data_IF_209976305815
#
_entry.id   IF_209976305815
#
_cell.length_a   1.000
_cell.length_b   1.000
_cell.length_c   1.000
_cell.angle_alpha   90.00
_cell.angle_beta   90.00
_cell.angle_gamma   90.00
#
_symmetry.space_group_name_H-M   'P 1'
#
loop_
_entity.id
_entity.type
_entity.pdbx_description
1 polymer ?
2 polymer ?
3 non-polymer ?
4 non-polymer ?
5 non-polymer ?
6 water ?
#
# COMPACT_ATOMS: atom_id res chain seq x y z
N UNK A 2 18.65 22.32 9.52
CA UNK A 2 17.17 22.13 9.31
C UNK A 2 16.82 21.80 7.85
N UNK A 3 15.77 21.00 7.68
CA UNK A 3 15.43 20.42 6.38
C UNK A 3 13.91 20.25 6.17
N UNK A 4 13.42 20.67 5.01
CA UNK A 4 11.98 20.81 4.76
C UNK A 4 11.25 19.51 4.45
N UNK A 5 11.98 18.43 4.19
CA UNK A 5 11.33 17.18 3.84
C UNK A 5 12.30 16.10 3.41
N UNK A 6 11.77 14.95 2.95
CA UNK A 6 12.63 13.88 2.47
C UNK A 6 13.40 14.22 1.17
N UNK A 7 14.56 13.62 1.00
CA UNK A 7 15.39 13.85 -0.20
C UNK A 7 14.70 13.13 -1.37
N UNK A 8 14.52 13.83 -2.51
CA UNK A 8 13.72 13.25 -3.60
C UNK A 8 14.32 11.94 -4.14
N UNK A 9 13.45 11.11 -4.73
CA UNK A 9 13.85 9.81 -5.23
C UNK A 9 14.78 9.96 -6.41
N UNK A 10 15.71 9.01 -6.59
CA UNK A 10 16.48 8.96 -7.85
C UNK A 10 15.70 8.24 -8.95
N UNK A 11 16.21 8.30 -10.18
CA UNK A 11 15.66 7.49 -11.27
C UNK A 11 16.43 6.20 -11.30
N UNK A 12 15.78 5.12 -11.75
CA UNK A 12 16.47 3.84 -12.02
C UNK A 12 16.19 3.43 -13.45
N UNK A 13 17.23 3.27 -14.25
CA UNK A 13 17.07 3.00 -15.68
C UNK A 13 17.86 1.80 -16.16
N UNK A 14 17.19 0.93 -16.95
CA UNK A 14 17.80 -0.21 -17.64
C UNK A 14 18.09 0.13 -19.12
N UNK A 15 19.38 0.16 -19.48
CA UNK A 15 19.81 0.44 -20.85
C UNK A 15 20.61 -0.73 -21.43
N UNK A 16 20.41 -1.07 -22.71
CA UNK A 16 19.54 -0.34 -23.62
C UNK A 16 18.04 -0.52 -23.36
N UNK A 17 17.65 -1.57 -22.66
CA UNK A 17 16.25 -1.83 -22.38
C UNK A 17 16.05 -2.71 -21.14
N UNK A 18 14.85 -2.63 -20.56
CA UNK A 18 14.48 -3.50 -19.42
C UNK A 18 13.95 -4.87 -19.87
N UNK A 19 13.75 -5.04 -21.18
CA UNK A 19 13.49 -6.35 -21.78
C UNK A 19 14.81 -6.83 -22.35
N UNK A 20 15.40 -7.81 -21.67
CA UNK A 20 16.75 -8.24 -21.97
C UNK A 20 16.69 -9.72 -22.33
N UNK A 21 17.10 -10.05 -23.58
CA UNK A 21 17.22 -11.47 -23.92
C UNK A 21 18.31 -12.15 -23.10
N UNK A 22 18.09 -13.42 -22.74
CA UNK A 22 19.12 -14.22 -22.07
C UNK A 22 20.44 -14.09 -22.81
N UNK A 23 21.52 -13.92 -22.05
CA UNK A 23 22.89 -13.74 -22.56
C UNK A 23 23.22 -12.36 -23.18
N UNK A 24 22.20 -11.49 -23.36
CA UNK A 24 22.44 -10.13 -23.85
C UNK A 24 22.67 -9.18 -22.65
N UNK A 25 23.46 -8.11 -22.85
CA UNK A 25 23.82 -7.22 -21.75
C UNK A 25 22.74 -6.20 -21.38
N UNK A 26 22.82 -5.70 -20.14
CA UNK A 26 21.98 -4.60 -19.65
C UNK A 26 22.65 -3.86 -18.48
N UNK A 27 22.50 -2.55 -18.47
CA UNK A 27 23.07 -1.69 -17.44
C UNK A 27 21.97 -0.99 -16.61
N UNK A 28 21.90 -1.29 -15.32
CA UNK A 28 20.99 -0.57 -14.38
C UNK A 28 21.73 0.59 -13.71
N UNK A 29 21.21 1.82 -13.97
CA UNK A 29 21.83 3.04 -13.48
C UNK A 29 20.87 3.80 -12.58
N UNK A 30 21.27 3.93 -11.32
CA UNK A 30 20.61 4.83 -10.41
C UNK A 30 21.19 6.22 -10.63
N UNK A 31 20.32 7.23 -10.63
CA UNK A 31 20.74 8.62 -10.86
C UNK A 31 19.96 9.58 -9.95
N UNK A 32 20.72 10.24 -9.07
CA UNK A 32 20.21 11.24 -8.15
C UNK A 32 20.82 12.59 -8.49
N UNK A 33 20.66 13.57 -7.60
CA UNK A 33 21.27 14.87 -7.86
C UNK A 33 22.80 14.83 -7.78
N UNK A 34 23.50 15.75 -8.47
CA UNK A 34 24.97 15.79 -8.36
C UNK A 34 25.48 16.00 -6.93
N UNK A 35 26.59 15.34 -6.58
CA UNK A 35 27.20 15.43 -5.26
C UNK A 35 26.69 14.45 -4.22
N UNK A 36 26.00 13.40 -4.66
CA UNK A 36 25.53 12.34 -3.76
C UNK A 36 26.69 11.59 -3.09
N UNK A 37 26.56 11.30 -1.79
CA UNK A 37 27.58 10.56 -1.03
C UNK A 37 27.71 9.08 -1.47
N UNK A 38 26.58 8.37 -1.50
CA UNK A 38 26.54 6.92 -1.71
C UNK A 38 25.20 6.49 -2.28
N UNK A 39 25.23 5.66 -3.31
CA UNK A 39 24.03 5.07 -3.87
C UNK A 39 23.85 3.66 -3.30
N UNK A 40 22.63 3.16 -3.32
CA UNK A 40 22.33 1.79 -2.92
C UNK A 40 21.33 1.23 -3.94
N UNK A 41 21.77 0.25 -4.74
CA UNK A 41 20.93 -0.46 -5.72
C UNK A 41 20.60 -1.85 -5.15
N UNK A 42 19.33 -2.24 -5.20
CA UNK A 42 18.89 -3.51 -4.60
C UNK A 42 17.92 -4.24 -5.52
N UNK A 43 17.86 -5.57 -5.36
CA UNK A 43 16.85 -6.40 -5.99
C UNK A 43 15.86 -6.85 -4.92
N UNK A 44 14.58 -6.64 -5.20
CA UNK A 44 13.49 -6.91 -4.25
C UNK A 44 13.26 -8.39 -4.06
N UNK A 45 12.70 -8.74 -2.92
CA UNK A 45 12.48 -10.14 -2.53
C UNK A 45 13.78 -10.98 -2.66
N UNK A 46 14.87 -10.36 -2.24
CA UNK A 46 16.15 -11.03 -2.04
C UNK A 46 17.04 -10.08 -1.25
N UNK A 47 18.14 -10.66 -0.74
CA UNK A 47 19.12 -9.91 0.03
C UNK A 47 20.25 -9.40 -0.85
N UNK A 48 20.07 -9.41 -2.18
CA UNK A 48 21.07 -8.89 -3.08
C UNK A 48 20.95 -7.37 -3.12
N UNK A 49 22.05 -6.68 -2.86
CA UNK A 49 22.16 -5.25 -3.07
C UNK A 49 23.62 -4.88 -3.17
N UNK A 50 23.91 -3.71 -3.72
CA UNK A 50 25.28 -3.16 -3.79
C UNK A 50 25.27 -1.67 -3.41
N UNK A 51 26.43 -1.16 -3.01
CA UNK A 51 26.59 0.23 -2.63
C UNK A 51 27.15 1.08 -3.79
N UNK A 52 26.64 0.87 -5.01
CA UNK A 52 27.13 1.55 -6.21
C UNK A 52 25.98 1.83 -7.17
N UNK A 53 26.05 3.00 -7.83
CA UNK A 53 25.00 3.45 -8.73
C UNK A 53 24.74 2.52 -9.91
N UNK A 54 25.78 1.85 -10.38
CA UNK A 54 25.69 1.09 -11.60
C UNK A 54 25.82 -0.41 -11.24
N UNK A 55 24.98 -1.20 -11.95
CA UNK A 55 25.14 -2.64 -12.07
C UNK A 55 25.15 -3.02 -13.56
N UNK A 56 26.33 -3.40 -14.05
CA UNK A 56 26.47 -3.92 -15.41
C UNK A 56 26.35 -5.44 -15.29
N UNK A 57 25.27 -5.94 -15.93
CA UNK A 57 25.04 -7.37 -16.19
C UNK A 57 25.50 -7.68 -17.62
N UNK A 58 26.69 -8.31 -17.80
CA UNK A 58 27.12 -8.57 -19.18
C UNK A 58 26.28 -9.59 -19.95
N UNK A 59 25.68 -10.53 -19.24
CA UNK A 59 24.87 -11.57 -19.86
C UNK A 59 23.71 -11.87 -18.94
N UNK A 60 22.50 -11.63 -19.44
CA UNK A 60 21.30 -11.77 -18.64
C UNK A 60 21.04 -13.22 -18.32
N UNK A 61 20.63 -13.46 -17.07
CA UNK A 61 20.26 -14.77 -16.57
C UNK A 61 18.84 -14.77 -16.04
N UNK A 62 18.26 -15.96 -15.94
CA UNK A 62 16.95 -16.14 -15.34
C UNK A 62 16.93 -15.62 -13.91
N UNK A 63 17.96 -15.94 -13.14
CA UNK A 63 18.03 -15.53 -11.72
C UNK A 63 18.15 -14.01 -11.47
N UNK A 64 18.54 -13.25 -12.50
CA UNK A 64 18.69 -11.79 -12.39
C UNK A 64 17.44 -11.01 -12.80
N UNK A 65 16.41 -11.69 -13.27
CA UNK A 65 15.16 -11.02 -13.61
C UNK A 65 14.32 -10.83 -12.34
N UNK A 66 13.50 -9.78 -12.34
CA UNK A 66 12.71 -9.42 -11.16
C UNK A 66 12.66 -7.93 -10.98
N UNK A 67 12.34 -7.53 -9.76
CA UNK A 67 12.10 -6.14 -9.45
C UNK A 67 13.29 -5.53 -8.72
N UNK A 68 13.67 -4.32 -9.14
CA UNK A 68 14.81 -3.61 -8.62
C UNK A 68 14.41 -2.21 -8.21
N UNK A 69 15.11 -1.66 -7.22
CA UNK A 69 14.99 -0.24 -6.88
C UNK A 69 16.33 0.28 -6.40
N UNK A 70 16.43 1.59 -6.25
CA UNK A 70 17.59 2.18 -5.60
C UNK A 70 17.24 3.41 -4.77
N UNK A 71 18.14 3.76 -3.85
CA UNK A 71 18.10 5.03 -3.14
C UNK A 71 19.51 5.59 -3.00
N UNK A 72 19.64 6.78 -2.41
CA UNK A 72 20.94 7.35 -2.09
C UNK A 72 20.96 7.91 -0.65
N UNK A 73 22.16 8.25 -0.20
CA UNK A 73 22.40 8.87 1.09
C UNK A 73 22.98 10.27 0.97
N UNK A 74 22.53 11.16 1.86
CA UNK A 74 23.22 12.41 2.15
C UNK A 74 23.56 12.36 3.63
N UNK A 75 24.82 12.03 3.93
CA UNK A 75 25.26 11.74 5.30
C UNK A 75 24.68 10.42 5.79
N UNK A 76 23.98 10.48 6.92
CA UNK A 76 23.26 9.32 7.45
C UNK A 76 21.84 9.19 6.90
N UNK A 77 21.35 10.23 6.20
CA UNK A 77 19.96 10.31 5.76
C UNK A 77 19.73 9.62 4.42
N UNK A 78 18.71 8.76 4.36
CA UNK A 78 18.34 8.02 3.14
C UNK A 78 17.24 8.72 2.36
N UNK A 79 17.44 8.85 1.05
CA UNK A 79 16.40 9.37 0.16
C UNK A 79 15.17 8.47 0.08
N UNK A 80 14.13 9.01 -0.53
CA UNK A 80 13.00 8.19 -0.99
C UNK A 80 13.47 7.15 -2.02
N UNK A 81 12.80 5.98 -2.04
CA UNK A 81 13.16 4.95 -3.03
C UNK A 81 12.72 5.34 -4.41
N UNK A 82 13.45 4.87 -5.41
CA UNK A 82 13.08 5.09 -6.80
C UNK A 82 11.85 4.29 -7.17
N UNK A 83 11.26 4.64 -8.30
CA UNK A 83 10.25 3.82 -8.95
C UNK A 83 10.87 2.46 -9.20
N UNK A 84 10.08 1.41 -8.99
CA UNK A 84 10.56 0.05 -9.10
C UNK A 84 10.79 -0.32 -10.58
N UNK A 85 12.02 -0.71 -10.90
CA UNK A 85 12.40 -1.17 -12.23
C UNK A 85 12.01 -2.63 -12.36
N UNK A 86 11.35 -2.98 -13.44
CA UNK A 86 10.98 -4.35 -13.72
C UNK A 86 11.87 -4.89 -14.82
N UNK A 87 12.85 -5.71 -14.41
CA UNK A 87 13.84 -6.29 -15.32
C UNK A 87 13.39 -7.64 -15.81
N UNK A 88 13.10 -7.74 -17.10
CA UNK A 88 12.55 -8.95 -17.71
C UNK A 88 13.57 -9.71 -18.55
N UNK A 89 13.68 -11.01 -18.29
CA UNK A 89 14.45 -11.94 -19.12
C UNK A 89 13.55 -12.43 -20.24
N UNK A 90 13.90 -12.12 -21.49
CA UNK A 90 13.22 -12.69 -22.65
C UNK A 90 14.07 -13.78 -23.33
N UNK A 91 13.43 -14.52 -24.22
CA UNK A 91 14.05 -15.67 -24.88
C UNK A 91 14.14 -16.90 -23.98
N UNK A 92 13.31 -16.94 -22.94
CA UNK A 92 13.30 -18.03 -21.96
C UNK A 92 12.42 -19.19 -22.43
N UNK A 93 11.50 -18.89 -23.35
CA UNK A 93 10.66 -19.89 -24.00
C UNK A 93 10.68 -19.62 -25.49
N UNK A 94 10.33 -20.64 -26.27
CA UNK A 94 10.25 -20.51 -27.72
C UNK A 94 9.19 -19.47 -28.08
N UNK A 95 9.47 -18.70 -29.13
CA UNK A 95 8.65 -17.54 -29.48
C UNK A 95 7.23 -17.91 -29.92
N UNK A 96 6.25 -17.03 -29.65
CA UNK A 96 4.88 -17.23 -30.14
C UNK A 96 4.72 -16.85 -31.60
N UNK A 97 3.53 -17.12 -32.13
CA UNK A 97 3.18 -16.79 -33.51
C UNK A 97 2.03 -15.78 -33.51
N UNK A 98 2.27 -14.59 -34.05
CA UNK A 98 1.33 -13.48 -33.99
C UNK A 98 0.57 -13.32 -35.31
N UNK A 99 -0.74 -13.55 -35.28
CA UNK A 99 -1.64 -13.29 -36.41
C UNK A 99 -2.66 -12.25 -35.99
N UNK A 100 -3.46 -11.80 -36.95
CA UNK A 100 -4.51 -10.82 -36.68
C UNK A 100 -5.67 -10.98 -37.66
N UNK A 101 -6.87 -11.15 -37.09
CA UNK A 101 -8.14 -11.06 -37.82
C UNK A 101 -8.68 -9.66 -37.58
N UNK A 102 -8.88 -8.87 -38.65
CA UNK A 102 -9.46 -7.54 -38.48
C UNK A 102 -10.96 -7.66 -38.24
N UNK A 103 -11.49 -6.86 -37.31
CA UNK A 103 -12.94 -6.84 -37.01
C UNK A 103 -13.51 -5.49 -37.39
N UNK A 104 -14.51 -5.48 -38.29
CA UNK A 104 -15.05 -4.21 -38.83
C UNK A 104 -15.83 -3.40 -37.79
N UNK A 105 -15.07 -2.73 -36.91
CA UNK A 105 -15.59 -1.79 -35.93
C UNK A 105 -14.49 -0.98 -35.26
N UNK A 106 -13.56 -0.46 -36.07
CA UNK A 106 -12.40 0.30 -35.57
C UNK A 106 -11.27 -0.48 -34.92
N UNK A 107 -11.53 -1.74 -34.56
CA UNK A 107 -10.66 -2.55 -33.71
C UNK A 107 -10.04 -3.73 -34.47
N UNK A 108 -9.08 -4.38 -33.83
CA UNK A 108 -8.36 -5.52 -34.40
C UNK A 108 -8.15 -6.58 -33.31
N UNK A 109 -8.49 -7.83 -33.61
CA UNK A 109 -8.23 -8.95 -32.71
C UNK A 109 -6.93 -9.65 -33.13
N UNK A 110 -5.95 -9.71 -32.22
CA UNK A 110 -4.65 -10.33 -32.49
C UNK A 110 -4.47 -11.59 -31.67
N UNK A 111 -4.12 -12.69 -32.33
CA UNK A 111 -3.84 -13.98 -31.69
C UNK A 111 -2.35 -14.11 -31.43
N UNK A 112 -1.96 -14.26 -30.16
CA UNK A 112 -0.59 -14.56 -29.77
C UNK A 112 -0.49 -16.05 -29.37
N UNK A 113 -0.40 -16.91 -30.37
CA UNK A 113 -0.55 -18.36 -30.20
C UNK A 113 0.75 -19.08 -29.83
N UNK A 114 0.67 -20.03 -28.91
CA UNK A 114 1.81 -20.89 -28.50
C UNK A 114 1.36 -22.33 -28.23
N UNK A 115 2.24 -23.29 -28.52
CA UNK A 115 2.06 -24.67 -28.04
C UNK A 115 2.55 -24.73 -26.59
N UNK A 116 1.84 -24.02 -25.73
CA UNK A 116 2.17 -23.87 -24.31
C UNK A 116 0.88 -23.46 -23.63
N UNK A 117 0.84 -23.59 -22.31
CA UNK A 117 -0.33 -23.19 -21.51
C UNK A 117 -0.05 -21.97 -20.66
N UNK A 118 0.37 -20.89 -21.29
CA UNK A 118 0.59 -19.62 -20.60
C UNK A 118 -0.74 -18.93 -20.34
N UNK A 119 -0.81 -18.22 -19.21
CA UNK A 119 -2.01 -17.47 -18.83
C UNK A 119 -1.78 -15.96 -18.86
N UNK A 120 -0.65 -15.53 -19.44
CA UNK A 120 -0.32 -14.11 -19.58
C UNK A 120 0.31 -13.81 -20.93
N UNK A 121 -0.17 -12.75 -21.57
CA UNK A 121 0.28 -12.34 -22.89
C UNK A 121 0.47 -10.83 -22.93
N UNK A 122 1.50 -10.40 -23.65
CA UNK A 122 1.83 -8.98 -23.78
C UNK A 122 2.14 -8.66 -25.23
N UNK A 123 1.48 -7.62 -25.75
CA UNK A 123 1.54 -7.22 -27.13
C UNK A 123 1.97 -5.75 -27.20
N UNK A 124 2.94 -5.43 -28.06
CA UNK A 124 3.38 -4.04 -28.19
C UNK A 124 3.59 -3.62 -29.64
N UNK A 125 3.53 -2.31 -29.86
CA UNK A 125 3.74 -1.67 -31.15
C UNK A 125 4.93 -0.72 -31.01
N UNK A 126 5.87 -0.79 -31.94
CA UNK A 126 7.02 0.13 -31.97
C UNK A 126 6.55 1.55 -32.19
N UNK A 127 7.39 2.50 -31.79
CA UNK A 127 7.24 3.89 -32.23
C UNK A 127 7.13 4.90 -31.11
N UNK A 128 8.26 5.19 -30.48
CA UNK A 128 8.40 6.28 -29.52
C UNK A 128 7.55 5.99 -28.26
N UNK A 129 6.32 6.58 -28.08
CA UNK A 129 5.52 5.85 -27.07
C UNK A 129 5.11 4.49 -27.65
N UNK A 130 5.73 3.44 -27.14
CA UNK A 130 5.30 2.10 -27.46
C UNK A 130 3.91 1.93 -26.83
N UNK A 131 2.99 1.30 -27.55
CA UNK A 131 1.62 1.12 -27.08
C UNK A 131 1.49 -0.31 -26.58
N UNK A 132 1.57 -0.51 -25.26
CA UNK A 132 1.50 -1.86 -24.70
C UNK A 132 0.07 -2.28 -24.41
N UNK A 133 -0.17 -3.60 -24.49
CA UNK A 133 -1.48 -4.22 -24.24
C UNK A 133 -1.27 -5.55 -23.52
N UNK A 134 -2.22 -5.92 -22.66
CA UNK A 134 -2.09 -7.06 -21.75
C UNK A 134 -3.34 -7.94 -21.76
N UNK A 135 -3.20 -9.22 -21.37
CA UNK A 135 -4.34 -10.15 -21.31
C UNK A 135 -4.07 -11.45 -20.55
N UNK A 136 -5.14 -12.01 -19.99
CA UNK A 136 -5.13 -13.37 -19.42
C UNK A 136 -5.35 -14.46 -20.48
N UNK A 137 -5.99 -14.10 -21.61
CA UNK A 137 -6.17 -15.00 -22.77
C UNK A 137 -5.31 -14.56 -23.98
N UNK A 138 -5.07 -15.48 -24.95
CA UNK A 138 -4.25 -15.14 -26.12
C UNK A 138 -4.87 -14.12 -27.09
N UNK A 139 -6.18 -14.19 -27.29
CA UNK A 139 -6.88 -13.27 -28.20
C UNK A 139 -7.06 -11.92 -27.50
N UNK A 140 -6.27 -10.93 -27.93
CA UNK A 140 -6.32 -9.56 -27.42
C UNK A 140 -7.02 -8.70 -28.46
N UNK A 141 -7.95 -7.85 -28.02
CA UNK A 141 -8.65 -6.91 -28.91
C UNK A 141 -8.16 -5.49 -28.64
N UNK A 142 -7.62 -4.84 -29.66
CA UNK A 142 -7.12 -3.46 -29.56
C UNK A 142 -8.09 -2.55 -30.29
N UNK A 143 -8.59 -1.51 -29.60
CA UNK A 143 -9.49 -0.51 -30.22
C UNK A 143 -8.70 0.69 -30.72
N UNK A 144 -9.14 1.27 -31.85
CA UNK A 144 -8.51 2.45 -32.47
C UNK A 144 -7.00 2.24 -32.71
N UNK A 145 -6.68 1.07 -33.25
CA UNK A 145 -5.31 0.58 -33.33
C UNK A 145 -4.49 1.42 -34.31
N UNK A 146 -3.33 1.90 -33.85
CA UNK A 146 -2.44 2.68 -34.70
C UNK A 146 -1.68 1.77 -35.68
N UNK A 147 -1.45 2.25 -36.90
CA UNK A 147 -0.59 1.54 -37.84
C UNK A 147 0.80 1.40 -37.23
N UNK A 148 1.45 0.27 -37.50
CA UNK A 148 2.82 0.04 -37.01
C UNK A 148 3.21 -1.43 -36.90
N UNK A 149 4.36 -1.66 -36.29
CA UNK A 149 4.98 -2.98 -36.21
C UNK A 149 4.68 -3.62 -34.84
N UNK A 150 3.85 -4.66 -34.85
CA UNK A 150 3.40 -5.32 -33.62
C UNK A 150 4.17 -6.60 -33.37
N UNK A 151 4.60 -6.81 -32.12
CA UNK A 151 5.13 -8.11 -31.66
C UNK A 151 4.43 -8.52 -30.37
N UNK A 152 4.51 -9.81 -30.05
CA UNK A 152 3.92 -10.30 -28.82
C UNK A 152 4.85 -11.23 -28.03
N UNK A 153 4.55 -11.33 -26.73
CA UNK A 153 5.28 -12.12 -25.76
C UNK A 153 4.28 -12.93 -24.96
N UNK A 154 4.65 -14.17 -24.63
CA UNK A 154 3.86 -14.98 -23.70
C UNK A 154 4.71 -15.25 -22.46
N UNK A 155 4.04 -15.37 -21.32
CA UNK A 155 4.69 -15.74 -20.06
C UNK A 155 3.67 -16.28 -19.07
N UNK A 156 4.17 -16.94 -18.02
CA UNK A 156 3.35 -17.50 -16.95
C UNK A 156 3.38 -16.55 -15.76
N UNK A 157 2.23 -16.34 -15.12
CA UNK A 157 2.15 -15.51 -13.91
C UNK A 157 2.96 -16.07 -12.73
N UNK A 158 3.32 -17.36 -12.78
CA UNK A 158 4.23 -18.02 -11.81
C UNK A 158 5.60 -17.34 -11.72
N UNK A 159 6.22 -17.14 -12.88
CA UNK A 159 7.46 -16.36 -13.05
C UNK A 159 7.17 -15.24 -14.05
N UNK A 160 6.63 -14.10 -13.57
CA UNK A 160 6.15 -13.05 -14.44
C UNK A 160 7.23 -12.13 -15.03
N UNK A 161 8.51 -12.39 -14.72
CA UNK A 161 9.65 -11.72 -15.35
C UNK A 161 10.47 -12.63 -16.29
N UNK A 162 9.95 -13.83 -16.58
CA UNK A 162 10.58 -14.78 -17.50
C UNK A 162 9.67 -14.95 -18.71
N UNK A 163 10.01 -14.25 -19.78
CA UNK A 163 9.15 -14.11 -20.95
C UNK A 163 9.67 -14.96 -22.10
N UNK A 164 8.76 -15.25 -23.03
CA UNK A 164 9.14 -15.89 -24.30
C UNK A 164 10.07 -14.98 -25.08
N UNK A 165 10.68 -15.50 -26.12
CA UNK A 165 11.30 -14.65 -27.14
C UNK A 165 10.16 -13.89 -27.80
N UNK A 166 10.44 -12.74 -28.42
CA UNK A 166 9.37 -12.01 -29.07
C UNK A 166 8.94 -12.72 -30.34
N UNK A 167 7.66 -12.58 -30.68
CA UNK A 167 7.15 -13.11 -31.93
C UNK A 167 7.80 -12.40 -33.11
N UNK A 168 7.65 -13.00 -34.29
CA UNK A 168 8.02 -12.32 -35.52
C UNK A 168 7.06 -11.16 -35.69
N UNK A 169 7.55 -10.03 -36.23
CA UNK A 169 6.70 -8.84 -36.32
C UNK A 169 5.54 -9.00 -37.29
N UNK A 170 4.48 -8.27 -37.00
CA UNK A 170 3.30 -8.22 -37.84
C UNK A 170 3.07 -6.76 -38.15
N UNK A 171 3.04 -6.41 -39.44
CA UNK A 171 2.88 -5.01 -39.85
C UNK A 171 1.41 -4.71 -40.07
N UNK A 172 0.85 -3.87 -39.19
CA UNK A 172 -0.53 -3.42 -39.31
C UNK A 172 -0.56 -2.11 -40.08
N UNK A 173 -1.44 -2.02 -41.06
CA UNK A 173 -1.67 -0.79 -41.81
C UNK A 173 -3.16 -0.49 -41.82
N UNK A 174 -3.54 0.54 -41.05
CA UNK A 174 -4.89 1.08 -41.08
C UNK A 174 -4.92 2.12 -42.18
N UNK A 175 -5.76 1.91 -43.19
CA UNK A 175 -5.79 2.75 -44.38
C UNK A 175 -6.57 4.06 -44.16
N UNK A 176 -6.21 5.09 -44.95
CA UNK A 176 -6.80 6.42 -44.85
C UNK A 176 -6.25 7.31 -43.76
N UNK A 177 -5.05 6.98 -43.24
CA UNK A 177 -4.41 7.75 -42.15
C UNK A 177 -2.96 8.18 -42.47
N UNK A 178 -2.63 8.32 -43.76
CA UNK A 178 -1.30 8.76 -44.20
C UNK A 178 -1.11 10.26 -43.99
N UNK A 179 0.13 10.72 -44.16
CA UNK A 179 0.45 12.16 -44.14
C UNK A 179 0.39 12.84 -45.53
N UNK A 180 -0.14 12.14 -46.54
CA UNK A 180 -0.25 12.69 -47.90
C UNK A 180 -1.41 13.67 -47.99
N UNK B 7 1.02 -15.99 12.10
CA UNK B 7 1.37 -15.31 13.40
C UNK B 7 0.15 -14.51 13.90
N UNK B 8 -0.47 -14.95 15.03
CA UNK B 8 -1.81 -14.49 15.42
C UNK B 8 -1.95 -12.98 15.64
N UNK B 9 -3.15 -12.46 15.42
CA UNK B 9 -3.38 -11.02 15.40
C UNK B 9 -3.25 -10.38 16.78
N UNK B 10 -2.71 -9.14 16.85
CA UNK B 10 -2.71 -8.38 18.09
C UNK B 10 -4.01 -7.63 18.28
N UNK B 11 -4.22 -7.12 19.51
CA UNK B 11 -5.33 -6.24 19.81
C UNK B 11 -4.91 -4.78 19.64
N UNK B 12 -5.87 -3.92 19.32
CA UNK B 12 -5.68 -2.49 19.23
C UNK B 12 -6.79 -1.82 20.02
N UNK B 13 -6.41 -1.12 21.08
CA UNK B 13 -7.37 -0.44 21.95
C UNK B 13 -7.15 1.06 21.91
N UNK B 14 -8.25 1.79 22.07
CA UNK B 14 -8.21 3.23 22.31
C UNK B 14 -8.67 3.47 23.75
N UNK B 15 -7.84 4.19 24.51
CA UNK B 15 -8.10 4.45 25.92
C UNK B 15 -8.02 5.94 26.25
N UNK B 16 -9.01 6.49 26.96
CA UNK B 16 -10.11 5.74 27.60
C UNK B 16 -11.23 5.24 26.67
N UNK B 17 -11.39 5.84 25.50
CA UNK B 17 -12.49 5.51 24.62
C UNK B 17 -12.10 5.73 23.16
N UNK B 18 -12.76 5.02 22.26
CA UNK B 18 -12.61 5.27 20.84
C UNK B 18 -13.53 6.42 20.37
N UNK B 19 -14.44 6.86 21.24
CA UNK B 19 -15.18 8.13 21.05
C UNK B 19 -14.46 9.20 21.85
N UNK B 20 -13.87 10.17 21.15
CA UNK B 20 -12.94 11.12 21.75
C UNK B 20 -13.39 12.55 21.45
N UNK B 21 -13.78 13.32 22.47
CA UNK B 21 -14.18 14.70 22.17
C UNK B 21 -12.99 15.54 21.66
N UNK B 22 -13.27 16.55 20.84
CA UNK B 22 -12.20 17.42 20.33
C UNK B 22 -11.42 18.02 21.50
N UNK B 23 -10.11 18.10 21.32
CA UNK B 23 -9.17 18.62 22.32
C UNK B 23 -8.92 17.76 23.56
N UNK B 24 -9.56 16.58 23.66
CA UNK B 24 -9.38 15.65 24.77
C UNK B 24 -8.43 14.48 24.41
N UNK B 25 -7.87 13.80 25.42
CA UNK B 25 -6.83 12.80 25.11
C UNK B 25 -7.34 11.40 24.73
N UNK B 26 -6.45 10.63 24.10
CA UNK B 26 -6.69 9.24 23.77
C UNK B 26 -5.35 8.57 23.46
N UNK B 27 -5.21 7.32 23.88
CA UNK B 27 -4.01 6.56 23.64
C UNK B 27 -4.40 5.31 22.88
N UNK B 28 -3.73 5.08 21.76
CA UNK B 28 -3.91 3.88 20.96
C UNK B 28 -2.80 2.94 21.35
N UNK B 29 -3.15 1.70 21.68
CA UNK B 29 -2.19 0.72 22.16
C UNK B 29 -2.33 -0.56 21.36
N UNK B 30 -1.25 -0.96 20.69
CA UNK B 30 -1.18 -2.25 20.01
C UNK B 30 -0.54 -3.24 20.96
N UNK B 31 -1.15 -4.43 21.08
CA UNK B 31 -0.68 -5.45 22.02
C UNK B 31 -0.76 -6.83 21.39
N UNK B 32 0.40 -7.46 21.25
CA UNK B 32 0.50 -8.86 20.85
C UNK B 32 1.23 -9.64 21.94
N UNK B 33 1.72 -10.84 21.60
CA UNK B 33 2.55 -11.58 22.57
C UNK B 33 3.77 -10.77 23.06
N UNK B 34 4.23 -11.02 24.30
CA UNK B 34 5.35 -10.25 24.85
C UNK B 34 6.69 -10.55 24.19
N UNK B 35 7.58 -9.56 24.19
CA UNK B 35 8.95 -9.72 23.71
C UNK B 35 9.19 -9.71 22.20
N UNK B 36 8.18 -9.41 21.39
CA UNK B 36 8.34 -9.37 19.92
C UNK B 36 9.29 -8.25 19.46
N UNK B 37 9.76 -8.37 18.22
CA UNK B 37 10.76 -7.45 17.67
C UNK B 37 10.22 -6.03 17.46
N UNK B 38 9.08 -5.92 16.78
CA UNK B 38 8.62 -4.63 16.30
C UNK B 38 7.11 -4.58 16.12
N UNK B 39 6.52 -3.42 16.45
CA UNK B 39 5.10 -3.14 16.20
C UNK B 39 4.96 -2.12 15.08
N UNK B 40 3.89 -2.25 14.30
CA UNK B 40 3.55 -1.32 13.24
C UNK B 40 2.09 -0.90 13.42
N UNK B 41 1.89 0.40 13.61
CA UNK B 41 0.57 1.00 13.83
C UNK B 41 0.34 1.96 12.68
N UNK B 42 -0.81 1.86 12.02
CA UNK B 42 -1.10 2.67 10.85
C UNK B 42 -2.50 3.24 10.84
N UNK B 43 -2.63 4.40 10.20
CA UNK B 43 -3.92 5.00 9.87
C UNK B 43 -4.19 4.80 8.38
N UNK B 44 -5.34 4.24 8.04
CA UNK B 44 -5.62 3.82 6.67
C UNK B 44 -5.80 4.95 5.64
N UNK B 45 -6.61 5.97 5.96
CA UNK B 45 -6.93 7.02 4.96
C UNK B 45 -5.68 7.81 4.53
N UNK B 46 -4.85 8.20 5.50
CA UNK B 46 -3.68 9.06 5.25
C UNK B 46 -2.41 8.30 4.83
N UNK B 47 -2.40 6.98 4.99
CA UNK B 47 -1.18 6.18 4.77
C UNK B 47 0.02 6.72 5.55
N UNK B 48 -0.20 7.07 6.82
CA UNK B 48 0.85 7.48 7.76
C UNK B 48 0.85 6.48 8.92
N UNK B 49 2.04 6.06 9.33
CA UNK B 49 2.21 4.91 10.20
C UNK B 49 3.42 5.11 11.07
N UNK B 50 3.56 4.26 12.08
CA UNK B 50 4.71 4.31 12.97
C UNK B 50 5.22 2.91 13.32
N UNK B 51 6.51 2.83 13.66
CA UNK B 51 7.13 1.59 14.09
C UNK B 51 7.10 1.48 15.63
N UNK B 52 5.96 1.84 16.23
CA UNK B 52 5.78 1.85 17.70
C UNK B 52 4.38 1.37 18.07
N UNK B 53 4.29 0.67 19.19
CA UNK B 53 3.03 0.09 19.65
C UNK B 53 2.03 1.14 20.15
N UNK B 54 2.52 2.28 20.62
CA UNK B 54 1.67 3.27 21.28
C UNK B 54 1.66 4.61 20.59
N UNK B 55 0.47 5.12 20.32
CA UNK B 55 0.29 6.50 19.89
C UNK B 55 -0.52 7.26 20.95
N UNK B 56 0.12 8.23 21.60
CA UNK B 56 -0.57 9.15 22.49
C UNK B 56 -1.06 10.36 21.67
N UNK B 57 -2.37 10.61 21.69
CA UNK B 57 -2.95 11.81 21.09
C UNK B 57 -3.38 12.70 22.26
N UNK B 58 -2.62 13.78 22.53
CA UNK B 58 -2.93 14.61 23.71
C UNK B 58 -4.19 15.45 23.56
N UNK B 59 -4.50 15.87 22.33
CA UNK B 59 -5.66 16.68 22.02
C UNK B 59 -6.22 16.22 20.69
N UNK B 60 -7.45 15.73 20.69
CA UNK B 60 -8.07 15.15 19.50
C UNK B 60 -8.36 16.20 18.44
N UNK B 61 -8.08 15.85 17.19
CA UNK B 61 -8.33 16.72 16.04
C UNK B 61 -9.18 15.99 15.03
N UNK B 62 -9.91 16.74 14.22
CA UNK B 62 -10.72 16.18 13.13
C UNK B 62 -9.90 15.31 12.18
N UNK B 63 -8.66 15.73 11.90
CA UNK B 63 -7.78 15.00 10.99
C UNK B 63 -7.20 13.70 11.54
N UNK B 64 -7.34 13.46 12.84
CA UNK B 64 -6.87 12.22 13.45
C UNK B 64 -7.95 11.16 13.54
N UNK B 65 -9.19 11.56 13.28
CA UNK B 65 -10.30 10.60 13.26
C UNK B 65 -10.17 9.70 12.04
N UNK B 66 -10.60 8.45 12.19
CA UNK B 66 -10.56 7.50 11.11
C UNK B 66 -10.18 6.11 11.56
N UNK B 67 -9.87 5.29 10.59
CA UNK B 67 -9.67 3.87 10.77
C UNK B 67 -8.18 3.61 11.01
N UNK B 68 -7.88 2.86 12.05
CA UNK B 68 -6.51 2.48 12.37
C UNK B 68 -6.47 0.97 12.47
N UNK B 69 -5.30 0.40 12.23
CA UNK B 69 -5.06 -1.02 12.48
C UNK B 69 -3.61 -1.17 12.86
N UNK B 70 -3.23 -2.35 13.35
CA UNK B 70 -1.82 -2.61 13.64
C UNK B 70 -1.46 -4.07 13.49
N UNK B 71 -0.16 -4.29 13.38
CA UNK B 71 0.41 -5.63 13.36
C UNK B 71 1.82 -5.58 13.96
N UNK B 72 2.38 -6.76 14.22
CA UNK B 72 3.73 -6.88 14.77
C UNK B 72 4.56 -7.80 13.90
N UNK B 73 5.87 -7.65 14.03
CA UNK B 73 6.83 -8.41 13.28
C UNK B 73 7.68 -9.19 14.28
N UNK B 74 7.87 -10.49 14.02
CA UNK B 74 8.83 -11.30 14.78
C UNK B 74 9.64 -12.16 13.80
N UNK B 75 10.95 -12.17 13.99
CA UNK B 75 11.87 -12.62 12.95
C UNK B 75 11.65 -11.70 11.77
N UNK B 76 11.51 -12.29 10.59
CA UNK B 76 11.18 -11.53 9.39
C UNK B 76 9.68 -11.49 9.12
N UNK B 77 8.89 -12.29 9.85
CA UNK B 77 7.46 -12.49 9.54
C UNK B 77 6.52 -11.47 10.19
N UNK B 78 5.44 -11.18 9.48
CA UNK B 78 4.40 -10.26 9.93
C UNK B 78 3.21 -11.03 10.47
N UNK B 79 2.52 -10.41 11.42
CA UNK B 79 1.27 -10.94 11.95
C UNK B 79 0.11 -10.59 11.04
N UNK B 80 -1.01 -11.28 11.24
CA UNK B 80 -2.29 -10.81 10.71
C UNK B 80 -2.59 -9.45 11.36
N UNK B 81 -3.31 -8.58 10.63
CA UNK B 81 -3.57 -7.25 11.18
C UNK B 81 -4.58 -7.33 12.30
N UNK B 82 -4.59 -6.30 13.15
CA UNK B 82 -5.57 -6.18 14.23
C UNK B 82 -6.95 -5.95 13.66
N UNK B 83 -7.95 -6.16 14.49
CA UNK B 83 -9.26 -5.63 14.19
C UNK B 83 -9.10 -4.13 13.96
N UNK B 84 -9.63 -3.65 12.86
CA UNK B 84 -9.85 -2.22 12.63
C UNK B 84 -10.38 -1.46 13.88
N UNK B 85 -9.70 -0.38 14.24
CA UNK B 85 -10.11 0.46 15.36
C UNK B 85 -10.72 1.70 14.74
N UNK B 86 -11.99 1.98 15.08
CA UNK B 86 -12.72 3.11 14.53
C UNK B 86 -12.56 4.28 15.48
N UNK B 87 -11.70 5.24 15.14
CA UNK B 87 -11.43 6.35 16.04
C UNK B 87 -12.26 7.56 15.64
N UNK B 88 -13.20 7.89 16.51
CA UNK B 88 -14.20 8.89 16.24
C UNK B 88 -13.97 10.15 17.07
N UNK B 89 -14.04 11.30 16.39
CA UNK B 89 -13.98 12.59 17.03
C UNK B 89 -15.40 13.01 17.31
N UNK B 90 -15.70 13.29 18.58
CA UNK B 90 -17.01 13.81 18.98
C UNK B 90 -16.90 15.31 19.29
N UNK B 91 -18.06 15.93 19.51
CA UNK B 91 -18.14 17.38 19.67
C UNK B 91 -17.79 18.20 18.44
N UNK B 92 -17.88 17.63 17.25
CA UNK B 92 -17.60 18.40 16.03
C UNK B 92 -18.78 19.32 15.67
N UNK B 93 -19.98 18.95 16.14
CA UNK B 93 -21.20 19.69 15.87
C UNK B 93 -21.99 19.87 17.15
N UNK B 94 -22.93 20.82 17.14
CA UNK B 94 -23.86 21.05 18.25
C UNK B 94 -24.55 19.77 18.63
N UNK B 95 -24.73 19.53 19.93
CA UNK B 95 -25.41 18.34 20.39
C UNK B 95 -26.82 18.32 19.82
N UNK B 96 -27.34 17.12 19.49
CA UNK B 96 -28.77 16.99 19.20
C UNK B 96 -29.56 16.89 20.50
N UNK B 97 -30.89 16.86 20.42
CA UNK B 97 -31.71 16.63 21.61
C UNK B 97 -32.56 15.38 21.39
N UNK B 98 -32.65 14.58 22.44
CA UNK B 98 -33.21 13.24 22.40
C UNK B 98 -34.53 13.21 23.13
N UNK B 99 -35.54 12.63 22.49
CA UNK B 99 -36.84 12.42 23.12
C UNK B 99 -37.21 10.98 22.91
N UNK B 100 -38.22 10.50 23.64
CA UNK B 100 -38.65 9.11 23.52
C UNK B 100 -40.16 8.99 23.68
N UNK B 101 -40.74 8.09 22.87
CA UNK B 101 -42.18 7.83 22.86
C UNK B 101 -42.42 6.32 22.78
N UNK B 102 -43.64 5.86 23.09
CA UNK B 102 -44.00 4.48 22.75
C UNK B 102 -44.00 4.27 21.24
N UNK B 103 -43.54 3.09 20.81
CA UNK B 103 -43.60 2.64 19.41
C UNK B 103 -44.54 1.46 19.21
N UNK B 104 -44.32 0.70 18.14
CA UNK B 104 -45.18 -0.44 17.78
C UNK B 104 -44.97 -1.65 18.70
N UNK B 105 -46.00 -2.05 19.44
CA UNK B 105 -45.92 -3.19 20.37
C UNK B 105 -45.08 -2.87 21.59
N UNK B 106 -44.19 -3.78 21.97
CA UNK B 106 -43.33 -3.62 23.17
C UNK B 106 -42.05 -2.83 22.91
N UNK B 107 -42.18 -1.74 22.16
CA UNK B 107 -41.04 -1.02 21.63
C UNK B 107 -41.05 0.42 22.09
N UNK B 108 -39.87 1.02 22.08
CA UNK B 108 -39.67 2.43 22.38
C UNK B 108 -39.04 3.11 21.17
N UNK B 109 -39.58 4.27 20.80
CA UNK B 109 -39.09 5.07 19.67
C UNK B 109 -38.38 6.33 20.18
N UNK B 110 -37.08 6.41 19.92
CA UNK B 110 -36.28 7.55 20.36
C UNK B 110 -36.11 8.47 19.16
N UNK B 111 -36.41 9.75 19.33
CA UNK B 111 -36.23 10.75 18.27
C UNK B 111 -34.98 11.58 18.55
N UNK B 112 -34.01 11.56 17.65
CA UNK B 112 -32.74 12.27 17.86
C UNK B 112 -32.77 13.52 16.98
N UNK B 113 -33.16 14.64 17.60
CA UNK B 113 -33.50 15.88 16.88
C UNK B 113 -32.28 16.74 16.59
N UNK B 114 -32.21 17.26 15.37
CA UNK B 114 -31.03 17.99 14.92
C UNK B 114 -31.37 19.05 13.88
N UNK B 115 -30.66 20.17 13.96
CA UNK B 115 -30.91 21.35 13.12
C UNK B 115 -30.36 21.13 11.72
N UNK B 116 -29.13 20.63 11.65
CA UNK B 116 -28.45 20.37 10.39
C UNK B 116 -29.16 19.23 9.66
N UNK B 117 -28.81 19.07 8.39
CA UNK B 117 -29.07 17.83 7.66
C UNK B 117 -27.98 16.83 8.01
N UNK B 118 -28.27 15.96 8.98
CA UNK B 118 -27.47 14.79 9.23
C UNK B 118 -28.26 13.58 8.77
N UNK B 119 -27.54 12.57 8.31
CA UNK B 119 -28.16 11.36 7.79
C UNK B 119 -27.65 10.10 8.49
N UNK B 120 -26.99 10.24 9.64
CA UNK B 120 -26.62 9.10 10.48
C UNK B 120 -26.80 9.47 11.95
N UNK B 121 -27.28 8.51 12.73
CA UNK B 121 -27.58 8.70 14.15
C UNK B 121 -27.15 7.45 14.92
N UNK B 122 -26.54 7.65 16.09
CA UNK B 122 -26.14 6.54 16.93
C UNK B 122 -26.60 6.83 18.34
N UNK B 123 -27.27 5.85 18.95
CA UNK B 123 -27.89 5.97 20.24
C UNK B 123 -27.30 4.90 21.13
N UNK B 124 -27.02 5.21 22.40
CA UNK B 124 -26.62 4.19 23.38
C UNK B 124 -27.19 4.35 24.80
N UNK B 125 -27.26 3.20 25.48
CA UNK B 125 -27.63 3.12 26.88
C UNK B 125 -26.35 2.92 27.67
N UNK B 126 -26.10 3.78 28.65
CA UNK B 126 -25.01 3.59 29.62
C UNK B 126 -25.04 2.22 30.26
N UNK B 127 -23.87 1.66 30.54
CA UNK B 127 -23.78 0.47 31.39
C UNK B 127 -22.68 -0.48 31.00
N UNK B 128 -22.81 -1.72 31.48
CA UNK B 128 -21.85 -2.81 31.25
C UNK B 128 -22.62 -4.14 30.98
N UNK B 129 -22.81 -4.54 29.72
CA UNK B 129 -22.29 -3.86 28.51
C UNK B 129 -23.20 -2.73 28.00
N UNK B 130 -22.61 -1.81 27.24
CA UNK B 130 -23.37 -0.76 26.53
C UNK B 130 -24.18 -1.37 25.39
N UNK B 131 -25.39 -0.84 25.16
CA UNK B 131 -26.22 -1.24 24.02
C UNK B 131 -26.23 -0.10 23.01
N UNK B 132 -25.88 -0.40 21.76
CA UNK B 132 -25.78 0.59 20.67
C UNK B 132 -26.79 0.33 19.55
N UNK B 133 -27.31 1.41 18.97
CA UNK B 133 -28.33 1.36 17.91
C UNK B 133 -28.04 2.43 16.86
N UNK B 134 -28.15 2.06 15.59
CA UNK B 134 -27.82 2.95 14.48
C UNK B 134 -28.98 3.11 13.51
N UNK B 135 -29.09 4.32 12.95
CA UNK B 135 -30.11 4.62 11.96
C UNK B 135 -29.75 5.85 11.12
N UNK B 136 -30.35 5.92 9.93
CA UNK B 136 -30.20 7.03 9.00
C UNK B 136 -31.31 8.06 9.18
N UNK B 137 -32.50 7.60 9.52
CA UNK B 137 -33.57 8.48 9.94
C UNK B 137 -33.35 8.85 11.40
N UNK B 138 -33.76 10.06 11.83
CA UNK B 138 -33.62 10.45 13.23
C UNK B 138 -34.68 9.78 14.13
N UNK B 139 -34.86 8.47 13.93
CA UNK B 139 -35.93 7.71 14.53
C UNK B 139 -35.36 6.30 14.70
N UNK B 140 -35.14 5.95 15.96
CA UNK B 140 -34.50 4.71 16.35
C UNK B 140 -35.49 3.92 17.21
N UNK B 141 -36.04 2.84 16.66
CA UNK B 141 -36.96 1.97 17.40
C UNK B 141 -36.12 0.97 18.15
N UNK B 142 -36.55 0.60 19.37
CA UNK B 142 -35.78 -0.31 20.22
C UNK B 142 -36.70 -1.39 20.75
N UNK B 143 -36.43 -2.65 20.37
CA UNK B 143 -37.28 -3.77 20.78
C UNK B 143 -36.93 -4.18 22.21
N UNK B 144 -37.95 -4.27 23.06
CA UNK B 144 -37.78 -4.63 24.47
C UNK B 144 -36.62 -3.84 25.11
N UNK B 145 -36.80 -2.52 25.15
CA UNK B 145 -35.81 -1.63 25.74
C UNK B 145 -35.78 -1.77 27.26
N UNK B 146 -34.64 -1.40 27.85
CA UNK B 146 -34.47 -1.41 29.30
C UNK B 146 -34.49 0.03 29.78
N UNK B 147 -34.84 0.21 31.04
CA UNK B 147 -34.65 1.48 31.71
C UNK B 147 -33.15 1.82 31.74
N UNK B 148 -32.84 3.09 31.66
CA UNK B 148 -31.45 3.53 31.72
C UNK B 148 -31.23 4.94 31.25
N UNK B 149 -29.95 5.26 31.09
CA UNK B 149 -29.50 6.58 30.68
C UNK B 149 -29.02 6.53 29.20
N UNK B 150 -29.87 7.07 28.32
CA UNK B 150 -29.67 7.05 26.88
C UNK B 150 -29.13 8.39 26.38
N UNK B 151 -28.32 8.31 25.33
CA UNK B 151 -27.71 9.48 24.69
C UNK B 151 -27.60 9.22 23.19
N UNK B 152 -27.77 10.26 22.38
CA UNK B 152 -27.64 10.09 20.93
C UNK B 152 -26.62 11.02 20.34
N UNK B 153 -25.99 10.55 19.27
CA UNK B 153 -25.02 11.30 18.50
C UNK B 153 -25.54 11.38 17.06
N UNK B 154 -25.33 12.53 16.42
CA UNK B 154 -25.70 12.73 15.02
C UNK B 154 -24.44 12.97 14.19
N UNK B 155 -24.44 12.45 12.95
CA UNK B 155 -23.32 12.70 12.03
C UNK B 155 -23.67 12.55 10.55
N UNK B 156 -22.70 12.84 9.69
CA UNK B 156 -22.86 12.76 8.24
C UNK B 156 -22.12 11.54 7.69
N UNK B 157 -22.74 10.83 6.74
CA UNK B 157 -22.12 9.67 6.08
C UNK B 157 -20.95 10.05 5.17
N UNK B 158 -20.89 11.30 4.71
CA UNK B 158 -19.73 11.81 3.95
C UNK B 158 -18.48 12.05 4.79
N UNK B 159 -18.65 12.18 6.11
CA UNK B 159 -17.53 12.20 7.06
C UNK B 159 -17.92 11.41 8.33
N UNK B 160 -17.90 10.06 8.22
CA UNK B 160 -18.50 9.23 9.27
C UNK B 160 -17.73 9.12 10.59
N UNK B 161 -16.55 9.74 10.67
CA UNK B 161 -15.79 9.74 11.91
C UNK B 161 -15.83 11.07 12.67
N UNK B 162 -16.56 12.06 12.15
CA UNK B 162 -16.77 13.32 12.84
C UNK B 162 -18.19 13.36 13.40
N UNK B 163 -18.32 13.21 14.71
CA UNK B 163 -19.63 13.15 15.36
C UNK B 163 -19.92 14.43 16.11
N UNK B 164 -21.22 14.63 16.36
CA UNK B 164 -21.68 15.70 17.22
C UNK B 164 -21.24 15.45 18.64
N UNK B 165 -21.45 16.46 19.47
CA UNK B 165 -21.45 16.29 20.92
C UNK B 165 -22.61 15.34 21.23
N UNK B 166 -22.50 14.59 22.34
CA UNK B 166 -23.64 13.75 22.74
C UNK B 166 -24.78 14.62 23.20
N UNK B 167 -26.01 14.15 22.96
CA UNK B 167 -27.19 14.78 23.56
C UNK B 167 -27.06 14.81 25.08
N UNK B 168 -27.91 15.61 25.73
CA UNK B 168 -28.09 15.47 27.16
C UNK B 168 -28.66 14.08 27.38
N UNK B 169 -28.40 13.48 28.55
CA UNK B 169 -28.98 12.17 28.83
C UNK B 169 -30.48 12.23 28.90
N UNK B 170 -31.11 11.19 28.39
CA UNK B 170 -32.51 10.92 28.62
C UNK B 170 -32.56 9.78 29.61
N UNK B 171 -33.24 10.00 30.73
CA UNK B 171 -33.44 8.96 31.73
C UNK B 171 -34.76 8.25 31.41
N UNK B 172 -34.66 7.06 30.83
CA UNK B 172 -35.83 6.32 30.36
C UNK B 172 -36.26 5.27 31.38
N UNK B 173 -37.57 5.15 31.59
CA UNK B 173 -38.18 4.04 32.31
C UNK B 173 -39.28 3.42 31.42
N UNK B 174 -39.25 2.09 31.27
CA UNK B 174 -40.11 1.37 30.34
C UNK B 174 -41.04 0.44 31.10
N UNK B 175 -42.32 0.40 30.70
CA UNK B 175 -43.30 -0.59 31.20
C UNK B 175 -44.10 -1.21 30.06
N UNK C 1 49.28 2.26 14.75
CA UNK C 1 48.36 3.16 14.01
C UNK C 1 47.01 3.34 14.69
N UNK C 2 46.15 4.21 14.12
CA UNK C 2 44.84 4.59 14.69
C UNK C 2 43.77 3.49 14.59
N UNK C 3 42.50 3.79 14.98
CA UNK C 3 41.36 2.88 14.71
C UNK C 3 41.08 2.61 13.22
N UNK C 4 40.00 1.87 12.94
CA UNK C 4 39.60 1.53 11.57
C UNK C 4 38.53 2.47 11.02
N UNK C 5 38.37 2.51 9.67
CA UNK C 5 37.25 3.27 9.08
C UNK C 5 35.87 2.69 9.44
N UNK C 6 34.83 3.53 9.56
CA UNK C 6 33.48 2.99 9.83
C UNK C 6 33.00 2.09 8.70
N UNK C 7 32.23 1.06 9.04
CA UNK C 7 31.77 0.11 8.06
C UNK C 7 30.74 0.68 7.11
N UNK C 8 30.33 -0.11 6.10
CA UNK C 8 29.36 0.36 5.13
C UNK C 8 27.96 0.33 5.75
N UNK C 9 26.99 1.02 5.12
CA UNK C 9 25.65 1.01 5.67
C UNK C 9 25.01 -0.34 5.58
N UNK C 10 24.04 -0.60 6.44
CA UNK C 10 23.45 -1.92 6.60
C UNK C 10 22.50 -2.24 5.48
N UNK C 11 21.96 -3.47 5.50
CA UNK C 11 21.09 -3.89 4.41
C UNK C 11 19.73 -3.19 4.39
N UNK C 12 19.06 -3.19 3.23
CA UNK C 12 17.69 -2.70 3.18
C UNK C 12 16.83 -3.35 4.21
N UNK C 13 15.82 -2.60 4.72
CA UNK C 13 14.92 -3.19 5.71
C UNK C 13 14.02 -4.22 5.06
N UNK C 14 13.31 -5.03 5.88
CA UNK C 14 12.41 -6.01 5.27
C UNK C 14 11.19 -5.35 4.62
N UNK C 15 10.35 -6.16 3.95
CA UNK C 15 9.03 -5.65 3.54
C UNK C 15 8.16 -5.06 4.62
N UNK C 16 7.21 -4.18 4.24
CA UNK C 16 6.13 -3.86 5.17
C UNK C 16 5.11 -4.99 5.24
N UNK C 17 4.08 -4.83 6.08
CA UNK C 17 3.07 -5.87 6.21
C UNK C 17 2.10 -5.86 5.02
N UNK C 18 1.39 -6.97 4.78
CA UNK C 18 0.37 -6.99 3.75
C UNK C 18 -0.70 -5.92 4.01
N UNK C 19 -1.13 -5.25 2.94
CA UNK C 19 -2.10 -4.17 3.04
C UNK C 19 -3.49 -4.59 3.48
N UNK C 20 -4.40 -3.61 3.64
CA UNK C 20 -5.77 -3.89 4.04
C UNK C 20 -6.62 -4.47 2.89
N UNK C 21 -7.68 -5.24 3.20
CA UNK C 21 -8.59 -5.71 2.15
C UNK C 21 -9.58 -4.64 1.69
N UNK D 1 46.10 -0.90 14.97
CA UNK D 1 45.04 -0.53 15.96
C UNK D 1 43.77 -1.35 15.83
N UNK D 2 42.75 -1.07 16.69
CA UNK D 2 41.50 -1.85 16.74
C UNK D 2 40.60 -1.70 15.50
N UNK D 3 39.54 -2.54 15.38
CA UNK D 3 38.62 -2.44 14.24
C UNK D 3 37.73 -1.19 14.27
N UNK D 4 37.32 -0.71 13.10
CA UNK D 4 36.46 0.48 12.99
C UNK D 4 35.03 0.20 13.44
N UNK D 5 34.25 1.26 13.71
CA UNK D 5 32.88 1.08 14.23
C UNK D 5 31.90 0.52 13.21
N UNK D 6 30.80 -0.13 13.66
CA UNK D 6 29.77 -0.58 12.71
C UNK D 6 29.12 0.59 11.98
N UNK D 7 28.82 0.38 10.70
CA UNK D 7 28.30 1.43 9.84
C UNK D 7 26.89 1.89 10.18
N UNK D 8 26.40 2.93 9.47
CA UNK D 8 25.06 3.47 9.76
C UNK D 8 23.95 2.52 9.33
N UNK D 9 22.70 2.79 9.74
CA UNK D 9 21.63 1.88 9.35
C UNK D 9 21.28 1.87 7.89
N UNK D 10 20.72 0.74 7.42
CA UNK D 10 20.25 0.58 6.06
C UNK D 10 19.03 1.42 5.76
N UNK D 11 18.64 1.46 4.47
CA UNK D 11 17.51 2.26 4.07
C UNK D 11 16.20 1.58 4.48
N UNK D 12 15.10 2.34 4.55
CA UNK D 12 13.82 1.71 4.81
C UNK D 12 13.50 0.72 3.73
N UNK D 13 12.92 -0.40 4.09
CA UNK D 13 12.53 -1.47 3.19
C UNK D 13 11.44 -1.10 2.21
N UNK D 14 11.11 -2.02 1.29
CA UNK D 14 10.10 -1.75 0.28
C UNK D 14 8.68 -1.95 0.79
N UNK D 15 7.67 -1.53 -0.01
CA UNK D 15 6.28 -1.83 0.28
C UNK D 15 5.90 -3.23 0.59
N UNK D 16 4.89 -3.42 1.45
CA UNK D 16 4.40 -4.78 1.69
C UNK D 16 3.60 -5.25 0.48
N UNK D 17 3.28 -6.56 0.43
CA UNK D 17 2.42 -7.05 -0.67
C UNK D 17 1.01 -6.46 -0.59
N UNK D 18 0.27 -6.45 -1.71
CA UNK D 18 -1.09 -5.92 -1.66
C UNK D 18 -2.04 -6.77 -0.81
N UNK D 19 -3.12 -6.15 -0.34
CA UNK D 19 -4.10 -6.84 0.51
C UNK D 19 -5.05 -7.73 -0.30
N UNK D 20 -5.73 -8.69 0.37
CA UNK D 20 -6.70 -9.52 -0.37
C UNK D 20 -7.98 -8.76 -0.78
N UNK D 21 -8.89 -9.43 -1.52
CA UNK D 21 -10.17 -8.80 -1.87
C UNK D 21 -11.19 -8.86 -0.73
N UNK E 1 44.15 -0.77 11.50
CA UNK E 1 43.18 -1.90 11.60
C UNK E 1 42.18 -1.96 10.45
N UNK E 2 41.35 -3.02 10.39
CA UNK E 2 40.41 -3.23 9.28
C UNK E 2 39.19 -2.29 9.36
N UNK E 3 38.48 -2.08 8.22
CA UNK E 3 37.20 -1.35 8.29
C UNK E 3 36.12 -2.14 9.04
N UNK E 4 35.13 -1.43 9.59
CA UNK E 4 34.11 -2.04 10.44
C UNK E 4 33.14 -2.93 9.69
N UNK E 5 32.26 -3.64 10.42
CA UNK E 5 31.23 -4.46 9.80
C UNK E 5 30.08 -3.61 9.24
N UNK E 6 29.18 -4.20 8.42
CA UNK E 6 27.99 -3.45 8.01
C UNK E 6 27.09 -3.10 9.20
N UNK E 7 26.38 -1.98 9.07
CA UNK E 7 25.42 -1.54 10.07
C UNK E 7 24.19 -2.42 10.13
N UNK E 8 23.23 -2.09 11.01
CA UNK E 8 22.03 -2.91 11.18
C UNK E 8 21.04 -2.67 10.05
N UNK E 9 20.06 -3.59 9.86
CA UNK E 9 19.09 -3.37 8.80
C UNK E 9 18.29 -2.11 8.95
N UNK E 10 17.75 -1.59 7.85
CA UNK E 10 16.90 -0.40 7.92
C UNK E 10 15.55 -0.78 8.51
N UNK E 11 14.71 0.22 8.83
CA UNK E 11 13.39 -0.11 9.37
C UNK E 11 12.52 -0.77 8.30
N UNK E 12 11.47 -1.50 8.71
CA UNK E 12 10.57 -2.11 7.72
C UNK E 12 9.89 -1.09 6.83
N UNK E 13 9.57 -1.49 5.59
CA UNK E 13 8.98 -0.60 4.60
C UNK E 13 7.53 -0.25 4.88
N UNK E 14 6.95 0.64 4.05
CA UNK E 14 5.56 1.07 4.22
C UNK E 14 4.56 -0.09 4.12
N UNK E 15 3.34 0.11 4.65
CA UNK E 15 2.37 -0.98 4.43
C UNK E 15 2.03 -1.18 2.98
N UNK E 16 1.57 -2.38 2.65
CA UNK E 16 1.10 -2.69 1.32
C UNK E 16 -0.12 -1.88 0.94
N UNK E 17 -0.34 -1.68 -0.38
CA UNK E 17 -1.52 -0.94 -0.82
C UNK E 17 -2.81 -1.72 -0.56
N UNK E 18 -3.95 -1.01 -0.56
CA UNK E 18 -5.23 -1.71 -0.37
C UNK E 18 -5.55 -2.66 -1.53
N UNK E 19 -6.21 -3.77 -1.22
CA UNK E 19 -6.55 -4.78 -2.22
C UNK E 19 -7.62 -4.32 -3.20
N UNK E 20 -7.92 -5.14 -4.21
CA UNK E 20 -9.00 -4.82 -5.15
C UNK E 20 -10.40 -4.98 -4.52
N UNK E 21 -11.45 -4.54 -5.24
CA UNK E 21 -12.82 -4.72 -4.76
C UNK E 21 -13.34 -6.13 -5.00
X LIG F 1 23.03 17.30 1.06
X LIG F 1 22.77 18.14 -0.21
X LIG F 1 23.55 19.44 -0.10
X LIG F 1 23.06 20.20 1.13
X LIG F 1 23.18 19.32 2.39
X LIG F 1 22.54 20.01 3.59
X LIG F 1 22.40 16.42 -1.91
X LIG F 1 22.93 15.89 -3.22
X LIG F 1 23.10 17.46 -1.44
X LIG F 1 23.39 20.22 -1.30
X LIG F 1 23.81 21.39 1.31
X LIG F 1 22.55 18.05 2.19
X LIG F 1 22.50 19.10 4.70
X LIG F 1 21.45 15.91 -1.33
X LIG G 1 5.07 -8.49 -13.88
X LIG G 1 4.89 -8.07 -15.24
X LIG G 1 6.16 -7.48 -15.86
X LIG G 1 5.90 -6.24 -16.49
X LIG G 1 7.01 -5.65 -17.17
X LIG G 1 6.53 -4.90 -18.41
X LIG G 1 7.60 -4.32 -19.15
X LIG G 1 7.25 -3.88 -20.48
X LIG G 1 7.11 -2.37 -20.52
X LIG G 1 5.73 -1.99 -20.64
X LIG G 1 5.46 -0.63 -20.28
X LIG G 1 4.84 -0.57 -18.89
X LIG G 1 3.40 -0.57 -18.92
X LIG H 1 -18.89 5.91 25.50
X LIG I 1 10.01 -14.68 18.11
X LIG I 1 9.29 -15.65 19.05
X LIG I 1 10.30 -16.16 20.07
X LIG I 1 11.40 -16.91 19.32
X LIG I 1 12.03 -16.09 18.19
X LIG I 1 12.87 -17.04 17.34
X LIG I 1 6.89 -15.13 19.28
X LIG I 1 5.85 -14.49 20.15
X LIG I 1 8.15 -15.07 19.75
X LIG I 1 9.70 -17.05 21.01
X LIG I 1 12.43 -17.31 20.25
X LIG I 1 11.03 -15.41 17.40
X LIG I 1 13.41 -16.37 16.19
X LIG I 1 6.61 -15.65 18.22
X LIG J 1 -20.20 0.86 19.34
X LIG J 1 -19.92 2.24 19.63
X LIG J 1 -18.73 2.71 18.81
X LIG J 1 -19.22 3.30 17.62
X LIG J 1 -18.22 3.79 16.74
X LIG J 1 -17.99 2.80 15.60
X LIG J 1 -18.63 3.24 14.39
X LIG J 1 -17.96 4.29 13.68
X LIG J 1 -18.60 4.49 12.31
X LIG J 1 -18.07 5.66 11.72
#
# INVERSE_FOLDING_TARGET
>A
GSQSGPLPKPSLQALPSSLVPLEKPVTLRCQGPPGVDLYRLEKLSSSRYQDQAVLFIPAMKRSLAGRYRCSYQNGSLWSLPSDQLELVATGVFAKPSLSAQPGSGGDVTLQCQTRYGFDQFALYKEGDPERWYRASFPIITVTAAHSGTYRCYSFSSRDPYLWSAPSDPLELVVTGTSAAA
>B
GSQSGPLPKPSLQALPSSLVPLEKPVTLRCQGPPGVDLYRLEKLSSSRYQDQAVLFIPAMKRSLAGRYRCSYQNGSLWSLPSDQLELVATGVFAKPSLSAQPGSGGDVTLQCQTRYGFDQFALYKEGDPERWYRASFPIITVTAAHSGTYRCYSFSSRDPYLWSAPSDPLELVVTGTSAAA
>C
GPPGPPGPPGPPGPPGPPGPP
>D
GPPGPPGPPGPPGPPGPPGPP
>E
GPPGPPGPPGPPGPPGPPGPP
>F hetero
1 NAG C1 C2 C3 C4 C5 C6 C7 C8 N2 O3 O4 O5 O6 O7
>G hetero
1 PG4 O1 C1 C2 O2 C3 C4 O3 C5 C6 O4 C7 C8 O5
>H hetero
1 CL CL
>I hetero
1 NAG C1 C2 C3 C4 C5 C6 C7 C8 N2 O3 O4 O5 O6 O7
>J hetero
1 PG4 O1 C1 C2 O2 C3 C4 O3 C5 C6 O4
#
